data_IF_685797321578
#
_entry.id   IF_685797321578
#
_cell.length_a   1.000
_cell.length_b   1.000
_cell.length_c   1.000
_cell.angle_alpha   90.00
_cell.angle_beta   90.00
_cell.angle_gamma   90.00
#
_symmetry.space_group_name_H-M   'P 1'
#
loop_
_entity.id
_entity.type
_entity.pdbx_description
1 polymer ?
#
# COMPACT_ATOMS: atom_id res chain seq x y z
N UNK A 1 -12.81 20.04 17.48
CA UNK A 1 -12.44 18.89 17.10
C UNK A 1 -12.66 18.49 15.57
N UNK A 2 -11.35 17.87 15.11
CA UNK A 2 -11.47 17.56 13.81
C UNK A 2 -12.26 16.50 13.76
N UNK A 3 -13.34 16.12 12.60
CA UNK A 3 -14.02 14.68 12.81
C UNK A 3 -12.76 13.81 12.26
N UNK A 4 -12.71 12.34 12.55
CA UNK A 4 -12.38 11.33 11.48
C UNK A 4 -11.82 11.35 10.17
N UNK A 5 -11.00 11.14 9.20
CA UNK A 5 -11.65 10.60 8.20
C UNK A 5 -12.46 9.46 8.15
N UNK A 6 -13.31 9.32 7.01
CA UNK A 6 -14.43 8.50 7.18
C UNK A 6 -13.79 7.16 6.18
N UNK A 7 -14.02 5.82 6.36
CA UNK A 7 -13.51 4.84 5.97
C UNK A 7 -13.67 4.87 4.15
N UNK A 8 -14.50 5.53 3.60
CA UNK A 8 -14.75 6.19 2.01
C UNK A 8 -13.46 6.71 1.79
N UNK A 9 -13.22 8.01 2.43
CA UNK A 9 -11.74 8.34 2.37
C UNK A 9 -10.22 7.82 2.25
N UNK A 10 -10.50 6.82 3.32
CA UNK A 10 -8.83 5.98 3.59
C UNK A 10 -8.89 5.04 2.56
N UNK A 11 -10.02 4.70 1.82
CA UNK A 11 -10.32 3.53 0.77
C UNK A 11 -9.46 4.35 -0.35
N UNK A 12 -9.99 5.47 -0.88
CA UNK A 12 -9.51 6.72 -1.87
C UNK A 12 -7.42 6.92 -1.81
N UNK A 13 -7.38 7.22 -0.36
CA UNK A 13 -5.63 7.20 -0.38
C UNK A 13 -5.14 6.00 -0.51
N UNK A 14 -5.51 5.08 -0.02
CA UNK A 14 -4.83 3.14 -0.78
C UNK A 14 -5.37 2.85 -1.95
N UNK A 15 -6.50 3.07 -2.90
CA UNK A 15 -6.40 3.13 -4.22
C UNK A 15 -5.52 3.92 -5.02
N UNK A 16 -5.32 5.28 -4.48
CA UNK A 16 -4.27 6.59 -5.34
C UNK A 16 -2.99 5.73 -5.00
N UNK A 17 -2.69 5.31 -3.72
CA UNK A 17 -1.29 4.64 -3.09
C UNK A 17 -1.25 3.33 -4.58
N UNK A 18 -1.96 2.16 -4.34
CA UNK A 18 -1.80 1.13 -5.43
C UNK A 18 -2.01 1.67 -6.83
N UNK A 19 -2.78 2.66 -7.43
CA UNK A 19 -2.46 2.88 -8.49
C UNK A 19 -1.62 3.54 -9.30
N UNK A 20 -0.79 4.52 -8.41
CA UNK A 20 0.70 5.10 -8.62
C UNK A 20 1.95 3.90 -8.80
N UNK A 21 1.82 3.01 -7.32
CA UNK A 21 2.81 1.73 -7.28
C UNK A 21 2.20 0.75 -8.89
N UNK A 22 1.25 0.59 -9.25
CA UNK A 22 1.32 -0.35 -10.59
C UNK A 22 1.71 0.10 -11.97
N UNK A 23 1.18 1.42 -11.97
CA UNK A 23 1.02 2.46 -12.85
C UNK A 23 2.77 2.62 -13.21
N UNK A 24 3.50 3.18 -12.21
CA UNK A 24 4.90 3.28 -12.33
C UNK A 24 5.78 1.98 -11.94
N UNK A 25 5.37 0.76 -11.33
CA UNK A 25 6.22 -0.54 -11.44
C UNK A 25 6.70 -1.21 -12.47
N UNK A 26 6.35 -1.01 -13.44
CA UNK A 26 6.07 -1.34 -14.95
C UNK A 26 7.65 -0.87 -15.66
N UNK A 27 7.68 0.69 -15.14
CA UNK A 27 8.97 1.21 -15.80
C UNK A 27 10.06 0.94 -14.78
N UNK A 28 10.24 0.46 -14.13
CA UNK A 28 11.65 -0.26 -13.81
C UNK A 28 11.53 -1.82 -13.20
N UNK A 29 12.90 -1.81 -13.85
CA UNK A 29 13.30 -3.60 -12.99
C UNK A 29 13.74 -2.79 -11.36
N UNK A 30 13.97 -3.65 -10.62
CA UNK A 30 14.53 -4.19 -9.19
C UNK A 30 15.85 -3.28 -9.43
N UNK A 31 16.66 -3.45 -10.24
CA UNK A 31 18.02 -3.05 -10.22
C UNK A 31 17.96 -1.44 -10.47
N UNK A 32 17.14 -1.50 -11.58
CA UNK A 32 16.83 0.45 -11.75
C UNK A 32 16.39 0.91 -10.98
N UNK A 33 15.56 0.12 -10.41
CA UNK A 33 14.67 1.28 -8.93
C UNK A 33 16.17 1.24 -7.70
N UNK A 34 16.70 0.37 -7.38
CA UNK A 34 17.83 0.85 -6.67
C UNK A 34 18.97 1.48 -7.48
N UNK A 35 19.07 1.90 -8.11
CA UNK A 35 19.86 3.06 -9.02
C UNK A 35 19.29 3.72 -8.59
N UNK A 36 17.99 4.42 -8.83
CA UNK A 36 17.49 5.76 -8.61
C UNK A 36 16.67 5.86 -6.64
N UNK A 37 17.64 6.31 -6.12
CA UNK A 37 16.92 6.70 -4.76
C UNK A 37 15.27 7.28 -4.34
N UNK A 38 15.38 8.68 -4.79
CA UNK A 38 14.32 9.06 -5.12
C UNK A 38 13.53 8.34 -5.57
N UNK A 39 13.44 7.32 -6.61
CA UNK A 39 12.08 6.59 -7.16
C UNK A 39 11.81 5.42 -5.85
N UNK A 40 12.73 4.54 -5.71
CA UNK A 40 12.70 3.72 -4.53
C UNK A 40 12.64 4.20 -3.11
N UNK A 41 12.59 5.12 -2.60
CA UNK A 41 11.94 5.83 -1.37
C UNK A 41 10.48 6.26 -1.38
N UNK A 42 10.30 6.92 -2.84
CA UNK A 42 8.86 6.86 -3.41
C UNK A 42 8.26 5.60 -2.91
N UNK A 43 8.29 4.30 -3.89
CA UNK A 43 7.86 3.33 -3.81
C UNK A 43 7.63 3.15 -1.88
N UNK A 44 8.31 3.09 -1.20
CA UNK A 44 8.77 2.46 -0.02
C UNK A 44 7.69 3.33 0.65
N UNK A 45 7.56 4.37 0.59
CA UNK A 45 6.35 5.64 1.20
C UNK A 45 5.18 5.19 0.57
N UNK A 46 4.70 4.97 -0.63
CA UNK A 46 3.38 4.30 -1.19
C UNK A 46 3.15 3.35 -0.13
N UNK A 47 4.06 2.61 -0.39
CA UNK A 47 3.31 1.23 0.26
C UNK A 47 3.13 1.34 1.66
N UNK A 48 3.56 2.11 2.34
CA UNK A 48 3.61 2.82 3.63
C UNK A 48 2.56 3.68 3.71
N UNK A 49 1.68 4.23 2.58
CA UNK A 49 0.74 4.92 2.98
C UNK A 49 -0.64 3.79 3.17
N UNK A 50 -0.46 3.01 1.97
CA UNK A 50 -1.09 1.73 2.11
C UNK A 50 -1.23 1.08 3.88
N UNK A 51 -0.11 0.99 4.00
CA UNK A 51 -0.44 0.38 5.85
C UNK A 51 -1.25 0.90 6.44
N UNK A 52 -0.95 2.01 6.95
CA UNK A 52 -1.30 3.06 7.45
C UNK A 52 -2.75 3.98 7.13
N UNK A 53 -3.43 4.10 5.70
CA UNK A 53 -4.44 3.99 5.54
C UNK A 53 -5.95 2.70 6.10
N UNK A 54 -5.03 1.48 5.77
CA UNK A 54 -5.75 0.30 6.23
C UNK A 54 -5.84 0.33 7.93
N UNK A 55 -4.97 0.46 8.58
CA UNK A 55 -4.34 0.20 10.21
C UNK A 55 -5.49 1.64 10.70
N UNK A 56 -5.94 2.36 9.89
CA UNK A 56 -6.96 3.13 10.33
C UNK A 56 -8.65 3.15 10.04
N UNK A 57 -8.57 2.12 9.29
CA UNK A 57 -9.73 1.83 8.79
C UNK A 57 -10.67 1.32 10.64
N UNK A 58 -12.14 1.86 10.29
CA UNK A 58 -12.67 0.85 11.16
C UNK A 58 -13.18 -0.71 11.21
N UNK A 59 -12.82 -0.95 12.52
CA UNK A 59 -12.75 -2.75 12.60
C UNK A 59 -14.13 -3.48 12.26
N UNK A 60 -15.21 -2.23 12.19
CA UNK A 60 -16.29 -2.79 11.25
C UNK A 60 -16.40 -2.86 9.99
N UNK A 61 -16.08 -1.74 9.12
CA UNK A 61 -15.42 -2.27 7.82
C UNK A 61 -14.77 -2.93 7.56
N UNK A 62 -14.00 -3.38 8.25
CA UNK A 62 -12.89 -4.48 7.59
C UNK A 62 -13.64 -6.10 7.78
N UNK A 63 -14.35 -6.37 9.24
CA UNK A 63 -14.77 -7.26 9.44
C UNK A 63 -16.11 -7.62 7.94
N UNK A 64 -16.85 -6.24 7.86
CA UNK A 64 -17.57 -6.57 6.72
C UNK A 64 -17.26 -7.06 5.37
N UNK A 65 -15.97 -6.73 5.14
CA UNK A 65 -15.00 -7.37 4.04
C UNK A 65 -13.90 -7.98 4.16
N UNK A 66 -14.03 -9.19 4.63
CA UNK A 66 -13.14 -10.22 4.52
C UNK A 66 -12.02 -10.80 3.38
N UNK A 67 -12.97 -10.75 1.80
CA UNK A 67 -12.33 -10.68 1.03
C UNK A 67 -11.52 -10.27 1.01
N UNK A 68 -10.84 -8.81 1.59
CA UNK A 68 -9.36 -8.09 1.70
C UNK A 68 -8.63 -8.72 2.72
N UNK A 69 -7.68 -8.77 2.02
CA UNK A 69 -6.59 -9.13 2.89
C UNK A 69 -5.87 -8.05 3.71
N UNK A 70 -6.54 -7.68 4.60
CA UNK A 70 -6.00 -6.34 5.71
C UNK A 70 -5.11 -6.52 6.53
N UNK A 71 -5.08 -7.77 7.02
CA UNK A 71 -4.12 -7.66 7.97
C UNK A 71 -2.37 -7.65 7.33
N UNK A 72 -2.33 -8.14 5.66
CA UNK A 72 -1.45 -8.05 4.89
C UNK A 72 -0.83 -6.74 4.66
N UNK A 73 -1.77 -6.21 4.38
CA UNK A 73 -1.88 -4.94 4.26
C UNK A 73 -1.72 -3.56 5.18
N UNK A 74 -2.53 -4.15 6.12
CA UNK A 74 -2.04 -3.08 7.66
C UNK A 74 -0.48 -3.15 7.92
N UNK A 75 0.27 -4.68 7.74
CA UNK A 75 1.39 -5.13 8.12
C UNK A 75 2.71 -3.89 7.14
N UNK A 76 1.86 -3.53 5.95
CA UNK A 76 2.54 -2.55 4.84
C UNK A 76 3.40 -0.85 5.65
N UNK A 77 2.96 -0.47 6.64
CA UNK A 77 3.37 0.19 7.83
C UNK A 77 4.45 -0.14 8.33
N UNK A 78 4.42 -1.00 8.36
CA UNK A 78 5.80 -1.81 9.32
C UNK A 78 7.25 -1.74 8.41
N UNK A 79 7.51 -1.30 7.43
CA UNK A 79 8.26 -1.37 6.03
C UNK A 79 9.07 -0.46 6.60
N UNK A 80 9.62 0.73 7.27
CA UNK A 80 10.40 1.63 8.03
C UNK A 80 10.23 1.97 9.91
N UNK A 81 9.96 0.48 10.29
CA UNK A 81 9.69 0.74 11.49
C UNK A 81 10.31 1.33 12.38
N UNK A 82 11.95 0.12 11.97
CA UNK A 82 12.78 1.03 12.59
C UNK A 82 13.82 1.72 12.46
N UNK A 83 14.44 1.24 10.89
CA UNK A 83 15.45 1.97 10.13
C UNK A 83 15.56 1.28 8.73
N UNK A 84 15.27 2.68 8.05
CA UNK A 84 15.09 2.69 6.74
C UNK A 84 16.53 1.47 6.07
N UNK A 85 17.48 1.31 6.61
CA UNK A 85 18.34 1.03 5.70
C UNK A 85 18.16 -0.81 6.48
N UNK A 86 17.15 -1.32 7.28
CA UNK A 86 16.79 -2.70 7.00
C UNK A 86 15.55 -2.85 6.03
N UNK A 87 15.23 -1.85 5.17
CA UNK A 87 14.01 -2.34 4.01
C UNK A 87 14.93 -3.69 3.63
N UNK A 88 14.30 -4.38 3.06
CA UNK A 88 14.58 -5.77 2.20
C UNK A 88 14.16 -5.31 1.10
N UNK A 89 15.24 -5.33 0.11
CA UNK A 89 14.80 -4.36 -1.39
C UNK A 89 14.02 -5.91 -2.24
N UNK A 90 14.23 -6.83 -2.41
CA UNK A 90 13.63 -8.12 -3.00
C UNK A 90 11.86 -8.14 -2.22
N UNK A 91 11.69 -8.12 -0.62
CA UNK A 91 10.59 -7.88 0.13
C UNK A 91 9.60 -7.20 -0.52
N UNK A 92 10.51 -5.76 -0.78
CA UNK A 92 9.20 -4.78 -1.09
C UNK A 92 9.15 -4.75 -2.42
N UNK A 93 9.98 -5.57 -3.34
CA UNK A 93 9.98 -5.83 -4.36
C UNK A 93 8.81 -6.46 -5.62
N UNK A 94 8.78 -7.32 -3.93
CA UNK A 94 7.86 -8.75 -4.11
C UNK A 94 6.04 -8.40 -3.85
N UNK A 95 6.27 -7.19 -2.88
CA UNK A 95 4.81 -6.76 -2.41
C UNK A 95 4.53 -5.97 -3.51
N UNK A 96 5.26 -4.86 -4.20
CA UNK A 96 4.34 -4.13 -5.01
C UNK A 96 4.49 -4.88 -6.89
N UNK A 97 5.20 -6.16 -6.98
CA UNK A 97 4.74 -6.70 -8.85
C UNK A 97 3.44 -7.93 -7.51
N UNK A 98 3.63 -8.59 -6.67
CA UNK A 98 2.78 -9.37 -6.76
C UNK A 98 1.89 -8.99 -5.64
N UNK A 99 1.68 -8.71 -4.79
CA UNK A 99 0.80 -8.67 -3.98
C UNK A 99 0.00 -6.81 -3.88
N UNK A 100 0.37 -6.26 -4.39
CA UNK A 100 -0.46 -4.77 -4.97
C UNK A 100 -1.22 -5.05 -6.50
N UNK A 101 -0.63 -6.00 -7.09
CA UNK A 101 -1.58 -5.71 -8.26
C UNK A 101 -2.92 -7.14 -7.83
N UNK A 102 -2.98 -8.18 -7.06
CA UNK A 102 -3.95 -8.52 -6.43
C UNK A 102 -4.83 -8.48 -5.63
N UNK A 103 -4.37 -7.03 -5.13
CA UNK A 103 -5.38 -6.05 -4.21
C UNK A 103 -6.43 -5.73 -4.71
N UNK A 104 -5.51 -4.97 -5.94
CA UNK A 104 -6.05 -3.65 -6.91
C UNK A 104 -7.68 -4.19 -7.02
N UNK A 105 -7.86 -5.11 -7.29
CA UNK A 105 -9.25 -5.26 -8.21
C UNK A 105 -10.20 -5.32 -6.53
N UNK A 106 -9.83 -5.60 -5.71
CA UNK A 106 -10.79 -5.95 -4.50
C UNK A 106 -10.84 -4.59 -3.88
N UNK A 107 -9.74 -3.75 -3.73
CA UNK A 107 -10.26 -2.31 -3.19
C UNK A 107 -10.65 -1.31 -4.43
N UNK A 108 -10.76 -1.78 -6.04
CA UNK A 108 -11.70 -0.88 -6.68
C UNK A 108 -12.90 -1.14 -7.21
N UNK A 109 -13.13 -2.75 -6.27
CA UNK A 109 -14.68 -3.26 -6.00
C UNK A 109 -15.52 -2.22 -5.32
N UNK A 110 -14.95 -2.16 -4.01
CA UNK A 110 -15.08 -1.57 -2.61
C UNK A 110 -15.67 -0.14 -2.76
N UNK A 111 -14.98 0.54 -4.10
CA UNK A 111 -14.89 1.99 -4.36
C UNK A 111 -15.80 2.42 -5.55
N UNK A 112 -16.30 1.16 -6.28
CA UNK A 112 -17.45 1.29 -7.17
C UNK A 112 -18.42 0.70 -6.85
N UNK A 113 -19.00 0.29 -5.58
CA UNK A 113 -20.23 0.24 -5.04
C UNK A 113 -21.27 1.31 -4.96
#
# INVERSE_FOLDING_TARGET
MREPLRDSERLKHIQAAINNLVNNSSKYSLEELLADPIAYYGFVKLVEIIGEATYKLTKEYRADHPEVPWDVMEKMRHILVHDYYSINPAQLWGTVRIDIPEIKPLIDSLIDE
#
